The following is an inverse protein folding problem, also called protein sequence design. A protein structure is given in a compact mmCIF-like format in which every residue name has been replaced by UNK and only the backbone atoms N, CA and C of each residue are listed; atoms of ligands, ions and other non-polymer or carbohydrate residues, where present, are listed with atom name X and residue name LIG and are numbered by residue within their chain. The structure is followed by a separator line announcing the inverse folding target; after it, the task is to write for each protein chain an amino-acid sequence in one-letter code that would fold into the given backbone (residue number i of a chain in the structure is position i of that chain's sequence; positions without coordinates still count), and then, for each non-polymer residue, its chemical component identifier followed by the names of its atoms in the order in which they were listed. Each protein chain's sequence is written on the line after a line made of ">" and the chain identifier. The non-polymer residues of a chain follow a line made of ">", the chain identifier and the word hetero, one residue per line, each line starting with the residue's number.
data_IF_017129663244
#
_entry.id   IF_017129663244
#
_cell.length_a   1.000
_cell.length_b   1.000
_cell.length_c   1.000
_cell.angle_alpha   90.00
_cell.angle_beta   90.00
_cell.angle_gamma   90.00
#
_symmetry.space_group_name_H-M   'P 1'
#
loop_
_entity.id
_entity.type
_entity.pdbx_description
1 polymer ?
#
# COMPACT_ATOMS: atom_id res chain seq x y z
N UNK A 1 9.16 7.66 -7.07
CA UNK A 1 7.79 7.43 -7.30
C UNK A 1 8.16 6.12 -8.03
N UNK A 2 7.86 4.54 -6.81
CA UNK A 2 7.88 3.46 -7.20
C UNK A 2 6.58 2.85 -6.88
N UNK A 3 5.89 2.65 -8.47
CA UNK A 3 4.82 2.27 -8.42
C UNK A 3 4.86 1.12 -8.78
N UNK A 4 3.82 -0.10 -8.30
CA UNK A 4 3.68 -1.17 -8.47
C UNK A 4 2.22 -1.35 -8.23
N UNK A 5 1.88 -2.76 -9.39
CA UNK A 5 0.69 -2.97 -9.04
C UNK A 5 -0.42 -3.58 -8.11
N UNK A 6 -1.10 -3.24 -7.18
CA UNK A 6 -1.45 -3.35 -6.08
C UNK A 6 -2.22 -5.22 -6.68
N UNK A 7 -2.32 -5.92 -7.04
CA UNK A 7 -2.92 -7.16 -7.28
C UNK A 7 -0.76 -7.75 -6.85
N UNK A 8 0.38 -6.73 -7.45
CA UNK A 8 1.44 -7.66 -7.22
C UNK A 8 1.97 -7.22 -5.84
N UNK A 9 1.54 -6.35 -5.04
CA UNK A 9 1.92 -5.60 -4.03
C UNK A 9 1.01 -6.60 -3.05
N UNK A 10 -0.21 -6.94 -3.22
CA UNK A 10 -0.91 -7.97 -2.40
C UNK A 10 -0.13 -9.58 -2.24
N UNK A 11 0.37 -9.82 -3.19
CA UNK A 11 0.87 -11.06 -3.45
C UNK A 11 2.84 -10.71 -2.72
N UNK A 12 3.05 -9.84 -2.52
CA UNK A 12 4.60 -9.58 -2.32
C UNK A 12 4.71 -9.34 -0.57
N UNK A 13 3.67 -8.96 0.03
CA UNK A 13 3.86 -8.03 0.86
C UNK A 13 2.80 -8.53 1.77
N UNK A 14 2.32 -9.97 1.55
CA UNK A 14 1.04 -10.20 2.68
C UNK A 14 1.35 -12.11 2.18
N UNK A 15 1.27 -12.53 3.69
CA UNK A 15 1.01 -14.19 3.54
C UNK A 15 0.14 -14.61 2.83
N UNK A 16 0.45 -15.41 2.16
CA UNK A 16 -0.88 -16.61 1.66
C UNK A 16 -2.00 -16.98 2.46
N UNK A 17 -3.09 -16.12 2.17
CA UNK A 17 -4.05 -16.15 2.50
C UNK A 17 -4.77 -15.53 3.96
N UNK A 18 -3.58 -14.36 4.10
CA UNK A 18 -4.00 -13.13 5.30
C UNK A 18 -4.10 -11.76 3.88
N UNK A 19 -3.73 -12.01 2.74
CA UNK A 19 -4.04 -10.87 1.83
C UNK A 19 -5.56 -10.28 1.87
N UNK A 20 -5.48 -8.88 1.44
CA UNK A 20 -6.80 -7.91 1.65
C UNK A 20 -7.19 -8.67 0.15
N UNK A 21 -8.67 -8.77 -0.13
CA UNK A 21 -9.06 -8.51 -1.94
C UNK A 21 -8.87 -7.31 -2.34
N UNK A 22 -8.72 -7.66 -3.43
CA UNK A 22 -8.67 -6.60 -4.88
C UNK A 22 -9.53 -5.42 -4.36
N UNK A 23 -11.20 -5.59 -3.75
CA UNK A 23 -12.22 -4.67 -3.43
C UNK A 23 -11.81 -3.60 -2.57
N UNK A 24 -10.80 -4.23 -1.36
CA UNK A 24 -10.60 -3.57 -0.48
C UNK A 24 -8.81 -2.54 -0.80
N UNK A 25 -8.11 -3.38 -1.30
CA UNK A 25 -6.98 -2.40 -1.65
C UNK A 25 -7.34 -1.12 -2.60
N UNK A 26 -8.38 -0.94 -3.74
CA UNK A 26 -8.71 -0.09 -4.39
C UNK A 26 -9.29 0.30 -3.37
N UNK A 27 -10.17 0.20 -2.40
CA UNK A 27 -11.06 1.53 -1.39
C UNK A 27 -10.15 1.65 -0.83
N UNK A 28 -8.43 1.40 -0.45
CA UNK A 28 -7.99 1.82 0.43
C UNK A 28 -7.21 2.77 -0.24
N UNK A 29 -6.84 2.69 -1.17
CA UNK A 29 -6.42 3.86 -2.75
C UNK A 29 -7.39 5.11 -3.00
N UNK A 30 -8.78 4.71 -2.81
CA UNK A 30 -9.23 5.25 -3.38
C UNK A 30 -9.40 6.55 -1.95
N UNK A 31 -9.86 6.01 -0.84
CA UNK A 31 -9.94 6.76 0.34
C UNK A 31 -8.72 7.37 0.67
N UNK A 32 -7.59 7.26 0.06
CA UNK A 32 -6.18 7.63 0.44
C UNK A 32 -5.45 7.10 1.41
N UNK A 33 -6.22 6.20 2.49
CA UNK A 33 -5.51 5.52 3.53
C UNK A 33 -4.68 4.48 3.17
N UNK A 34 -4.24 4.15 1.57
CA UNK A 34 -2.88 3.62 1.36
C UNK A 34 -2.56 4.58 0.05
N UNK A 35 -1.28 4.78 -0.26
CA UNK A 35 -1.02 5.74 -0.87
C UNK A 35 -0.91 4.75 -2.09
N UNK A 36 -1.73 5.73 -3.46
CA UNK A 36 -1.68 4.61 -4.50
C UNK A 36 -2.08 5.68 -5.77
N UNK A 37 -2.11 5.49 -6.72
CA UNK A 37 -3.34 6.15 -7.42
C UNK A 37 -3.49 4.98 -9.00
N UNK A 38 -5.16 5.48 -9.57
CA UNK A 38 -5.51 4.58 -10.50
C UNK A 38 -5.37 4.99 -11.78
N UNK A 39 -4.22 4.59 -12.80
CA UNK A 39 -4.54 4.59 -14.36
C UNK A 39 -5.32 4.23 -15.21
N UNK A 40 -6.81 4.44 -15.65
CA UNK A 40 -7.83 3.67 -16.49
C UNK A 40 -8.20 2.79 -15.39
N UNK A 41 -8.16 1.00 -15.76
CA UNK A 41 -8.96 0.68 -15.04
C UNK A 41 -7.67 -0.58 -14.22
N UNK A 42 -6.39 0.22 -13.93
CA UNK A 42 -5.44 -0.68 -12.78
C UNK A 42 -5.27 0.17 -12.10
N UNK A 43 -4.76 -0.36 -10.63
CA UNK A 43 -4.57 0.39 -9.43
C UNK A 43 -3.04 -0.26 -9.18
N UNK A 44 -2.15 0.97 -8.57
CA UNK A 44 -1.06 1.32 -8.13
C UNK A 44 -0.81 1.51 -6.68
N UNK A 45 -0.03 0.88 -6.01
CA UNK A 45 0.53 1.54 -5.12
C UNK A 45 1.90 1.98 -5.40
N UNK A 46 1.95 3.30 -4.48
CA UNK A 46 3.61 4.01 -4.59
C UNK A 46 4.18 3.43 -3.13
N UNK A 47 5.35 2.46 -3.07
CA UNK A 47 6.01 2.17 -2.32
C UNK A 47 6.91 3.31 -1.40
N UNK A 48 6.94 4.63 -1.95
CA UNK A 48 7.91 5.92 -2.16
C UNK A 48 7.18 6.37 -0.45
N UNK A 49 5.82 6.29 -0.40
CA UNK A 49 4.94 6.80 0.38
C UNK A 49 4.78 6.02 1.26
N UNK A 50 4.46 4.66 1.61
CA UNK A 50 4.21 4.20 2.16
C UNK A 50 5.33 3.87 3.44
N UNK A 51 6.26 4.22 3.00
CA UNK A 51 7.86 4.91 4.39
C UNK A 51 7.15 5.65 5.35
N UNK A 52 6.44 6.50 4.82
CA UNK A 52 5.89 7.15 6.34
C UNK A 52 4.68 6.93 7.21
N UNK A 53 4.84 6.17 8.22
CA UNK A 53 4.06 5.99 9.22
C UNK A 53 3.66 7.02 9.88
N UNK A 54 2.51 6.84 9.76
CA UNK A 54 1.86 8.15 11.09
C UNK A 54 1.84 7.72 12.55
N UNK A 55 2.24 6.70 12.65
CA UNK A 55 2.21 5.93 13.97
C UNK A 55 3.53 6.62 14.76
N UNK A 56 3.61 7.35 16.05
CA UNK A 56 5.04 7.88 16.29
C UNK A 56 5.66 6.53 17.41
N UNK A 57 4.90 5.49 16.79
CA UNK A 57 5.70 4.26 17.81
C UNK A 57 6.83 3.56 16.35
N UNK A 58 6.44 3.66 15.85
CA UNK A 58 7.25 3.23 14.44
C UNK A 58 8.23 4.13 13.53
N UNK A 59 7.99 5.26 14.07
CA UNK A 59 8.72 6.53 13.93
C UNK A 59 10.09 6.40 14.17
N UNK A 60 9.74 6.49 16.15
CA UNK A 60 10.78 5.92 16.94
C UNK A 60 11.33 5.08 16.35
N UNK A 61 10.95 3.95 16.09
CA UNK A 61 12.03 2.59 16.01
C UNK A 61 12.51 2.79 14.56
N UNK A 62 12.40 3.30 13.65
CA UNK A 62 12.99 3.88 12.28
C UNK A 62 14.32 4.74 12.32
N UNK A 63 14.19 5.90 13.53
CA UNK A 63 15.03 7.10 13.93
C UNK A 63 16.30 6.36 14.63
N UNK A 64 16.59 5.45 15.37
CA UNK A 64 17.37 4.67 16.43
C UNK A 64 18.12 3.82 15.31
#
# INVERSE_FOLDING_TARGET
>A
MKLIKATQFRTRYFEKGSEPDMKTLKRLIDDGELPGQRFGTIYYVDLDRITVSANPLVNKVLAA
#
